data_IF_448316163425
#
_entry.id   IF_448316163425
#
_cell.length_a   1.000
_cell.length_b   1.000
_cell.length_c   1.000
_cell.angle_alpha   90.00
_cell.angle_beta   90.00
_cell.angle_gamma   90.00
#
_symmetry.space_group_name_H-M   'P 1'
#
loop_
_entity.id
_entity.type
_entity.pdbx_description
1 polymer ?
#
# COMPACT_ATOMS: atom_id res chain seq x y z
N UNK A 1 -9.70 -16.44 -10.60
CA UNK A 1 -11.38 -16.74 -9.42
C UNK A 1 -11.37 -15.16 -9.49
N UNK A 2 -12.58 -14.51 -9.33
CA UNK A 2 -12.83 -13.04 -8.62
C UNK A 2 -12.45 -13.38 -7.04
N UNK A 3 -11.48 -12.69 -6.83
CA UNK A 3 -11.62 -12.63 -5.34
C UNK A 3 -12.40 -11.35 -4.20
N UNK A 4 -12.34 -11.36 -3.14
CA UNK A 4 -14.19 -10.78 -2.37
C UNK A 4 -13.17 -8.85 -2.02
N UNK A 5 -11.85 -9.46 -2.28
CA UNK A 5 -11.56 -7.35 -1.90
C UNK A 5 -10.85 -6.95 -3.55
N UNK A 6 -12.06 -6.08 -4.08
CA UNK A 6 -11.75 -4.60 -4.56
C UNK A 6 -10.70 -3.87 -4.34
N UNK A 7 -10.20 -3.36 -5.68
CA UNK A 7 -9.14 -2.00 -5.40
C UNK A 7 -9.24 -0.96 -4.14
N UNK A 8 -10.85 -0.49 -4.11
CA UNK A 8 -11.42 0.34 -3.09
C UNK A 8 -11.08 0.07 -1.95
N UNK A 9 -11.87 -1.81 -1.39
CA UNK A 9 -11.85 -2.15 -0.35
C UNK A 9 -10.32 -2.36 0.06
N UNK A 10 -9.07 -2.65 -1.03
CA UNK A 10 -7.72 -2.76 -0.33
C UNK A 10 -7.52 -1.11 -0.46
N UNK A 11 -7.10 -0.20 -0.79
CA UNK A 11 -7.31 0.95 -0.47
C UNK A 11 -8.22 1.17 1.27
N UNK A 12 -8.28 1.15 1.36
CA UNK A 12 -9.36 1.35 2.91
C UNK A 12 -8.39 0.79 3.61
N UNK A 13 -8.14 -0.57 3.54
CA UNK A 13 -6.86 -1.53 4.23
C UNK A 13 -6.08 -0.91 4.59
N UNK A 14 -5.17 -0.29 3.43
CA UNK A 14 -4.42 0.59 3.30
C UNK A 14 -3.93 1.86 3.90
N UNK A 15 -5.17 2.82 4.15
CA UNK A 15 -5.09 3.73 4.98
C UNK A 15 -5.30 3.16 6.50
N UNK A 16 -6.18 2.53 6.07
CA UNK A 16 -6.34 2.45 7.75
C UNK A 16 -4.68 1.59 8.26
N UNK A 17 -4.42 0.69 7.54
CA UNK A 17 -3.03 -0.12 8.02
C UNK A 17 -2.13 1.42 8.46
N UNK A 18 -1.77 2.42 7.50
CA UNK A 18 -1.16 3.75 7.63
C UNK A 18 -1.44 3.85 9.00
N UNK A 19 -2.40 4.25 9.15
CA UNK A 19 -3.01 5.32 10.57
C UNK A 19 -2.19 3.57 12.25
N UNK A 20 -2.69 2.86 11.57
CA UNK A 20 -2.46 1.70 12.38
C UNK A 20 -1.10 1.31 13.42
N UNK A 21 -0.36 1.58 12.23
CA UNK A 21 1.44 1.27 12.29
C UNK A 21 2.03 2.72 12.72
N UNK A 22 1.10 3.61 12.39
CA UNK A 22 2.10 5.02 12.94
C UNK A 22 1.59 5.66 14.25
N UNK A 23 0.51 4.67 14.85
CA UNK A 23 -0.07 4.90 16.18
C UNK A 23 0.55 4.05 16.99
N UNK A 24 0.67 2.58 16.36
CA UNK A 24 1.46 1.58 17.35
C UNK A 24 2.94 1.97 18.08
N UNK A 25 3.50 2.74 17.65
CA UNK A 25 4.68 2.83 18.56
C UNK A 25 4.50 3.76 20.25
N UNK A 26 3.64 4.62 19.86
CA UNK A 26 3.47 5.80 21.35
C UNK A 26 2.27 4.89 22.02
N UNK A 27 1.41 3.76 21.23
CA UNK A 27 0.19 3.50 21.92
C UNK A 27 1.00 2.15 22.55
N UNK A 28 1.58 1.56 21.94
CA UNK A 28 2.55 0.39 22.45
C UNK A 28 3.43 0.15 23.43
N UNK A 29 4.27 1.49 23.32
CA UNK A 29 5.36 1.57 23.89
C UNK A 29 6.58 0.95 23.33
N UNK A 30 7.12 1.16 21.92
CA UNK A 30 7.97 0.52 21.04
C UNK A 30 8.94 1.20 21.44
N UNK A 31 10.33 0.08 21.78
CA UNK A 31 11.56 0.54 21.61
C UNK A 31 12.34 1.58 20.54
N UNK A 32 13.25 2.02 20.39
CA UNK A 32 13.45 3.25 19.45
C UNK A 32 13.61 1.97 17.80
N UNK A 33 14.28 0.94 17.88
CA UNK A 33 14.39 0.11 16.51
C UNK A 33 12.73 0.20 15.80
N UNK A 34 11.86 -0.77 16.24
CA UNK A 34 11.06 -1.27 16.34
C UNK A 34 9.82 0.57 15.64
N UNK A 35 9.93 1.83 16.57
CA UNK A 35 9.53 3.10 15.97
C UNK A 35 10.23 3.74 14.84
N UNK A 36 11.30 3.29 14.57
CA UNK A 36 11.78 3.51 13.50
C UNK A 36 11.19 3.03 12.25
N UNK A 37 10.95 1.32 12.02
CA UNK A 37 10.47 0.78 11.38
C UNK A 37 9.30 0.59 11.25
N UNK A 38 8.11 1.67 12.30
CA UNK A 38 6.75 1.69 12.19
C UNK A 38 6.60 2.75 11.24
N UNK A 39 7.22 3.86 11.82
CA UNK A 39 7.04 5.37 10.91
C UNK A 39 7.63 4.94 9.24
N UNK A 40 8.66 4.43 9.02
CA UNK A 40 9.09 4.44 8.13
C UNK A 40 8.10 3.15 7.06
N UNK A 41 7.78 2.29 7.56
CA UNK A 41 6.71 1.69 6.70
C UNK A 41 5.05 2.31 7.07
N UNK A 42 5.10 2.94 7.69
CA UNK A 42 3.66 3.48 7.77
C UNK A 42 3.79 5.38 6.45
N UNK A 43 4.59 5.65 6.63
CA UNK A 43 5.85 6.59 5.37
C UNK A 43 5.43 5.83 4.30
N UNK A 44 6.23 4.78 3.93
CA UNK A 44 6.01 4.36 2.53
C UNK A 44 5.02 3.65 2.28
N UNK A 45 4.09 2.67 3.03
CA UNK A 45 2.80 2.93 2.76
C UNK A 45 1.95 3.41 1.78
N UNK A 46 1.71 4.96 2.69
CA UNK A 46 1.17 5.80 2.81
C UNK A 46 1.41 6.39 1.49
N UNK A 47 2.85 6.67 0.58
CA UNK A 47 3.28 7.21 0.00
C UNK A 47 2.96 5.99 -1.45
N UNK A 48 3.20 5.08 -1.03
CA UNK A 48 2.24 3.62 -2.18
C UNK A 48 1.19 4.19 -2.38
N UNK A 49 0.58 3.98 -1.46
CA UNK A 49 -0.46 4.34 -1.58
C UNK A 49 -1.84 5.28 -2.26
N UNK A 50 -1.36 6.85 -1.73
CA UNK A 50 -0.87 7.82 -2.31
C UNK A 50 -1.20 7.87 -4.05
N UNK A 51 -0.11 7.22 -4.53
CA UNK A 51 0.38 6.44 -5.79
C UNK A 51 0.19 5.56 -7.04
N UNK A 52 -1.08 4.78 -5.83
CA UNK A 52 -1.55 3.46 -6.70
C UNK A 52 -2.39 3.84 -7.48
N UNK A 53 -2.74 3.40 -8.79
CA UNK A 53 -3.63 3.22 -9.24
C UNK A 53 -5.29 2.78 -8.78
N UNK A 54 -5.84 3.30 -7.98
CA UNK A 54 -6.97 2.74 -7.41
C UNK A 54 -7.90 4.06 -6.87
N UNK A 55 -9.07 3.50 -6.66
CA UNK A 55 -9.86 4.51 -6.39
C UNK A 55 -9.63 5.50 -5.38
N UNK A 56 -8.55 5.56 -4.20
CA UNK A 56 -8.39 6.19 -3.03
C UNK A 56 -6.93 7.46 -3.32
N UNK A 57 -6.93 6.97 -4.25
CA UNK A 57 -5.34 7.48 -4.98
C UNK A 57 -5.45 9.35 -4.62
N UNK A 58 -4.60 9.87 -4.26
CA UNK A 58 -4.40 11.00 -4.33
C UNK A 58 -3.42 11.31 -6.11
N UNK A 59 -2.89 10.25 -6.41
CA UNK A 59 -2.27 10.58 -8.43
C UNK A 59 -2.44 8.76 -8.43
N UNK A 60 -2.72 8.95 -9.69
CA UNK A 60 -2.44 7.52 -10.13
C UNK A 60 -1.20 7.14 -11.09
N UNK A 61 -0.27 7.32 -10.23
CA UNK A 61 1.12 6.64 -10.96
C UNK A 61 1.55 5.64 -10.87
N UNK A 62 1.73 4.50 -9.96
CA UNK A 62 1.85 3.05 -10.19
C UNK A 62 0.61 1.94 -10.05
N UNK A 63 0.83 0.90 -11.10
CA UNK A 63 -0.29 0.23 -11.46
C UNK A 63 -0.27 -0.84 -10.40
N UNK A 64 -1.75 -0.96 -10.22
CA UNK A 64 -1.83 -1.82 -8.41
C UNK A 64 -1.35 -3.19 -8.60
N UNK A 65 -1.24 -3.58 -9.88
CA UNK A 65 -0.66 -5.02 -9.59
C UNK A 65 0.81 -5.01 -8.91
N UNK A 66 1.57 -3.64 -9.21
CA UNK A 66 3.00 -3.19 -9.13
C UNK A 66 2.82 -2.63 -7.18
N UNK A 67 1.55 -2.64 -6.76
CA UNK A 67 1.24 -2.12 -5.31
C UNK A 67 1.60 -3.63 -4.71
N UNK A 68 0.56 -4.38 -5.58
CA UNK A 68 0.49 -6.17 -4.98
C UNK A 68 1.70 -6.55 -4.65
N UNK A 69 3.02 -5.95 -6.07
CA UNK A 69 4.00 -6.58 -5.99
C UNK A 69 5.02 -6.63 -4.74
N UNK A 70 4.55 -5.10 -4.64
CA UNK A 70 5.63 -4.80 -3.17
C UNK A 70 4.95 -4.93 -1.85
N UNK A 71 3.65 -5.03 -2.19
CA UNK A 71 3.01 -5.52 -0.71
C UNK A 71 3.53 -6.92 -0.33
N UNK A 72 3.43 -8.24 -1.33
CA UNK A 72 4.11 -9.81 -1.33
C UNK A 72 5.94 -9.32 -0.57
N UNK A 73 6.71 -8.29 -1.26
CA UNK A 73 8.07 -8.43 -0.98
C UNK A 73 8.02 -7.58 0.47
N UNK A 74 6.95 -6.87 1.27
CA UNK A 74 7.15 -6.14 2.10
C UNK A 74 6.91 -7.20 3.52
N UNK A 75 5.56 -7.97 3.14
CA UNK A 75 4.97 -9.15 3.64
C UNK A 75 5.63 -10.34 3.97
N UNK A 76 6.77 -10.76 2.91
CA UNK A 76 7.77 -11.67 3.19
C UNK A 76 9.15 -11.14 3.86
N UNK A 77 9.49 -10.14 3.98
CA UNK A 77 10.36 -9.07 4.82
C UNK A 77 10.21 -9.21 6.14
N UNK A 78 8.62 -8.81 6.14
CA UNK A 78 8.35 -7.86 7.89
C UNK A 78 8.78 -8.98 9.05
N UNK A 79 8.16 -10.51 8.71
CA UNK A 79 8.10 -11.33 9.99
C UNK A 79 9.20 -11.61 10.64
N UNK A 80 10.55 -11.21 9.50
CA UNK A 80 11.91 -11.81 10.11
C UNK A 80 12.37 -10.31 10.68
N UNK A 81 11.86 -9.04 10.68
CA UNK A 81 12.45 -7.74 11.08
C UNK A 81 12.69 -7.47 12.23
N UNK A 82 11.85 -8.10 13.20
CA UNK A 82 12.00 -8.27 14.74
C UNK A 82 13.61 -8.61 15.05
N UNK A 83 14.04 -9.96 14.66
CA UNK A 83 15.43 -10.21 14.84
C UNK A 83 15.92 -9.56 14.35
N UNK A 84 16.06 -9.10 12.84
CA UNK A 84 16.86 -8.49 12.18
C UNK A 84 17.50 -7.10 12.89
N UNK A 85 16.52 -6.28 13.53
CA UNK A 85 16.47 -5.32 14.00
C UNK A 85 16.37 -4.88 15.52
N UNK A 86 17.00 -6.28 16.11
CA UNK A 86 17.21 -6.74 17.43
C UNK A 86 16.39 -6.08 18.21
N UNK A 87 14.91 -5.71 18.05
CA UNK A 87 13.54 -6.15 18.86
C UNK A 87 12.76 -7.04 19.15
N UNK A 88 13.27 -8.21 19.11
CA UNK A 88 12.41 -9.60 19.17
C UNK A 88 11.98 -9.95 20.46
N UNK A 89 12.92 -9.19 21.73
CA UNK A 89 12.68 -9.92 23.17
C UNK A 89 11.41 -9.07 24.13
N UNK A 90 11.36 -7.51 22.98
CA UNK A 90 9.88 -6.65 23.05
C UNK A 90 8.95 -7.64 22.54
N UNK A 91 7.70 -8.40 23.39
CA UNK A 91 6.92 -9.03 23.17
C UNK A 91 6.08 -8.45 22.38
N UNK A 92 5.58 -6.74 22.68
CA UNK A 92 4.27 -6.05 21.92
C UNK A 92 4.98 -5.99 20.75
N UNK A 93 6.00 -5.27 20.73
CA UNK A 93 6.70 -4.82 19.30
C UNK A 93 6.81 -6.24 18.56
N UNK A 94 7.57 -6.75 18.40
CA UNK A 94 7.26 -7.85 17.97
C UNK A 94 5.84 -8.26 17.22
N UNK A 95 5.17 -9.26 18.04
CA UNK A 95 3.66 -9.13 18.30
C UNK A 95 2.82 -8.76 16.96
N UNK A 96 3.23 -7.41 16.82
CA UNK A 96 2.31 -5.77 16.23
C UNK A 96 3.39 -6.49 14.71
N UNK A 97 4.26 -6.29 14.51
CA UNK A 97 5.23 -6.97 13.55
C UNK A 97 4.76 -7.95 13.07
N UNK A 98 4.35 -9.28 13.27
CA UNK A 98 3.76 -10.62 13.05
C UNK A 98 2.30 -10.60 12.56
N UNK A 99 1.78 -9.72 13.56
CA UNK A 99 0.19 -9.28 13.05
C UNK A 99 0.49 -9.09 12.22
N UNK A 100 1.05 -7.59 11.57
CA UNK A 100 1.12 -7.04 10.12
C UNK A 100 1.26 -7.74 9.13
N UNK A 101 2.33 -8.37 9.18
CA UNK A 101 2.50 -9.73 8.41
C UNK A 101 1.37 -10.62 8.07
N UNK A 102 0.59 -11.27 9.10
CA UNK A 102 -0.50 -11.56 8.74
C UNK A 102 -1.89 -10.95 8.04
N UNK A 103 -1.92 -9.24 8.53
CA UNK A 103 -2.91 -8.84 7.79
C UNK A 103 -2.42 -8.66 6.40
N UNK A 104 -1.32 -8.52 6.21
CA UNK A 104 -0.55 -8.07 4.83
C UNK A 104 -0.72 -9.46 3.57
N UNK A 105 -0.37 -10.41 4.14
CA UNK A 105 -0.60 -11.36 3.49
C UNK A 105 -2.28 -11.80 3.54
N UNK A 106 -3.27 -11.75 4.15
CA UNK A 106 -4.41 -11.81 3.95
C UNK A 106 -4.91 -11.35 3.50
N UNK A 107 -4.41 -9.59 3.26
CA UNK A 107 -5.27 -8.54 2.10
C UNK A 107 -5.00 -9.24 0.71
N UNK A 108 -3.11 -9.55 0.84
CA UNK A 108 -2.70 -9.22 -0.59
C UNK A 108 -3.44 -11.00 -1.42
N UNK A 109 -3.93 -12.07 -0.56
CA UNK A 109 -4.21 -13.33 -0.96
C UNK A 109 -5.90 -12.99 -1.37
N UNK A 110 -6.41 -12.08 -0.84
CA UNK A 110 -8.02 -11.82 -1.14
C UNK A 110 -8.27 -10.82 -2.12
N UNK A 111 -6.99 -9.87 -2.04
CA UNK A 111 -7.37 -8.58 -3.33
C UNK A 111 -7.54 -9.23 -5.00
N UNK A 112 -8.33 -9.01 -6.00
CA UNK A 112 -8.48 -8.77 -7.09
C UNK A 112 -7.78 -8.21 -7.65
N UNK A 113 -6.41 -8.50 -7.90
CA UNK A 113 -5.43 -7.54 -8.64
C UNK A 113 -5.22 -7.11 -10.16
N UNK A 114 -6.28 -7.98 -10.91
CA UNK A 114 -6.73 -7.76 -11.95
C UNK A 114 -7.89 -6.44 -12.39
N UNK A 115 -8.20 -5.90 -10.94
CA UNK A 115 -9.50 -5.16 -11.34
C UNK A 115 -8.91 -3.95 -10.65
N UNK A 116 -8.28 -3.09 -11.00
CA UNK A 116 -8.57 -1.76 -10.18
C UNK A 116 -9.24 -0.89 -10.07
N UNK A 117 -10.80 -1.24 -10.53
CA UNK A 117 -12.13 -0.69 -10.64
C UNK A 117 -12.00 0.50 -12.57
N UNK A 118 -12.73 0.14 -13.04
CA UNK A 118 -12.96 0.53 -14.46
C UNK A 118 -13.01 1.83 -15.15
N UNK A 119 -13.44 2.76 -13.79
CA UNK A 119 -14.09 3.68 -14.37
C UNK A 119 -12.86 5.22 -14.58
N UNK A 120 -12.11 4.94 -15.36
CA UNK A 120 -11.23 5.07 -16.35
C UNK A 120 -11.34 5.08 -17.53
N UNK A 121 -12.00 5.60 -18.12
CA UNK A 121 -12.05 5.95 -19.77
C UNK A 121 -10.15 6.63 -19.73
N UNK A 122 -9.27 5.10 -20.39
CA UNK A 122 -7.80 5.88 -20.29
C UNK A 122 -7.72 7.13 -20.84
N UNK A 123 -7.30 8.10 -20.18
CA UNK A 123 -7.36 9.66 -20.35
C UNK A 123 -6.30 9.72 -21.02
N UNK A 124 -6.73 10.19 -22.38
CA UNK A 124 -6.29 10.36 -23.82
C UNK A 124 -4.94 10.41 -23.77
N UNK A 125 -4.25 9.64 -24.77
CA UNK A 125 -3.10 10.27 -25.40
C UNK A 125 -3.02 11.60 -25.64
N UNK A 126 -2.37 12.41 -25.05
CA UNK A 126 -2.56 13.61 -25.53
C UNK A 126 -1.86 13.90 -27.17
N UNK A 127 -2.95 13.44 -27.81
CA UNK A 127 -2.97 14.08 -28.86
C UNK A 127 -3.87 15.39 -28.79
N UNK A 128 -2.83 15.93 -28.67
CA UNK A 128 -2.87 17.54 -29.17
C UNK A 128 -3.36 17.24 -30.60
N UNK A 129 -4.92 17.73 -30.66
CA UNK A 129 -5.77 17.79 -31.68
C UNK A 129 -4.89 19.18 -32.72
N UNK A 130 -3.75 19.46 -33.07
CA UNK A 130 -3.34 19.98 -33.88
C UNK A 130 -3.62 20.43 -35.64
N UNK A 131 -4.98 18.96 -35.62
CA UNK A 131 -4.91 18.86 -36.73
C UNK A 131 -6.51 20.01 -37.03
N UNK A 132 -7.29 20.26 -36.24
CA UNK A 132 -8.57 20.84 -36.30
C UNK A 132 -8.55 22.62 -36.06
N UNK A 133 -7.67 23.11 -35.86
CA UNK A 133 -7.13 24.72 -36.01
C UNK A 133 -6.60 25.16 -37.02
N UNK A 134 -5.98 24.13 -37.83
CA UNK A 134 -5.38 24.79 -39.20
C UNK A 134 -6.28 24.72 -40.51
N UNK A 135 -7.32 24.12 -40.09
CA UNK A 135 -8.78 24.03 -41.20
C UNK A 135 -9.32 25.57 -41.37
N UNK A 136 -8.85 26.01 -40.34
CA UNK A 136 -10.56 27.39 -40.00
C UNK A 136 -9.59 28.96 -39.90
N UNK A 137 -8.55 28.78 -40.53
CA UNK A 137 -7.49 30.23 -40.91
C UNK A 137 -7.65 30.46 -42.22
#
# INVERSE_FOLDING_TARGET
MKKPLNARAHGMIDYTTVATVAAAPRALGFPRSAEGLAYGLAAGYLGLSLLTDYPLAAKRLLPFKGHGAAEVAIGAALPFLPWLLGFADNARARNFFLGLTAVTAVSAALTDWDAPDADYESGGTLEVDLDRDLVRA
#
